data_IF_784589489807
#
_entry.id   IF_784589489807
#
_cell.length_a   1.000
_cell.length_b   1.000
_cell.length_c   1.000
_cell.angle_alpha   90.00
_cell.angle_beta   90.00
_cell.angle_gamma   90.00
#
_symmetry.space_group_name_H-M   'P 1'
#
loop_
_entity.id
_entity.type
_entity.pdbx_description
1 polymer ?
#
# COMPACT_ATOMS: atom_id res chain seq x y z
N UNK A 1 11.24 12.92 -64.75
CA UNK A 1 12.26 11.99 -63.56
C UNK A 1 12.35 12.71 -62.55
N UNK A 2 11.50 12.12 -61.57
CA UNK A 2 12.01 12.99 -60.27
C UNK A 2 12.96 11.97 -59.49
N UNK A 3 13.84 12.34 -59.41
CA UNK A 3 15.06 11.59 -58.48
C UNK A 3 14.55 11.64 -57.22
N UNK A 4 14.03 11.42 -56.50
CA UNK A 4 13.43 11.35 -54.89
C UNK A 4 14.47 10.58 -54.21
N UNK A 5 15.43 11.10 -53.98
CA UNK A 5 16.89 10.89 -53.01
C UNK A 5 16.07 9.75 -51.69
N UNK A 6 16.87 8.58 -51.81
CA UNK A 6 16.26 7.54 -50.51
C UNK A 6 16.84 8.09 -49.59
N UNK A 7 18.23 8.77 -49.18
CA UNK A 7 17.97 9.56 -47.59
C UNK A 7 16.90 10.52 -46.86
N UNK A 8 16.02 10.95 -48.27
CA UNK A 8 14.80 12.12 -48.08
C UNK A 8 14.19 11.07 -47.16
N UNK A 9 13.56 9.70 -47.89
CA UNK A 9 12.30 9.28 -47.05
C UNK A 9 12.82 8.32 -45.81
N UNK A 10 14.19 8.18 -45.95
CA UNK A 10 14.54 7.46 -44.47
C UNK A 10 13.54 8.07 -43.25
N UNK A 11 14.44 9.49 -43.35
CA UNK A 11 14.15 9.89 -41.82
C UNK A 11 12.80 9.93 -41.16
N UNK A 12 11.82 9.94 -42.30
CA UNK A 12 10.27 10.11 -41.23
C UNK A 12 10.29 8.33 -40.87
N UNK A 13 10.46 7.54 -41.86
CA UNK A 13 10.08 6.31 -41.36
C UNK A 13 11.07 5.92 -40.19
N UNK A 14 12.45 6.08 -39.77
CA UNK A 14 12.83 5.97 -38.48
C UNK A 14 12.17 6.64 -37.49
N UNK A 15 12.17 8.03 -37.64
CA UNK A 15 11.26 8.64 -36.51
C UNK A 15 9.77 7.76 -36.15
N UNK A 16 9.04 7.64 -37.23
CA UNK A 16 7.95 6.72 -36.77
C UNK A 16 7.59 5.49 -35.91
N UNK A 17 9.07 4.80 -36.25
CA UNK A 17 9.09 3.60 -35.66
C UNK A 17 10.00 3.51 -34.56
N UNK A 18 10.84 4.44 -34.28
CA UNK A 18 11.39 5.29 -32.71
C UNK A 18 10.25 5.45 -31.70
N UNK A 19 9.55 6.39 -32.33
CA UNK A 19 8.05 7.28 -32.10
C UNK A 19 7.48 5.58 -31.60
N UNK A 20 6.86 4.67 -32.06
CA UNK A 20 6.36 3.45 -31.74
C UNK A 20 6.74 2.72 -30.92
N UNK A 21 8.40 2.47 -31.21
CA UNK A 21 9.23 1.70 -29.76
C UNK A 21 9.34 2.19 -28.56
N UNK A 22 9.16 3.53 -28.64
CA UNK A 22 8.89 4.34 -27.68
C UNK A 22 7.62 4.58 -26.76
N UNK A 23 6.38 4.74 -27.71
CA UNK A 23 5.34 4.61 -27.25
C UNK A 23 4.94 3.01 -26.72
N UNK A 24 5.65 2.12 -27.02
CA UNK A 24 4.87 0.69 -26.67
C UNK A 24 6.31 0.39 -25.62
N UNK A 25 7.20 0.87 -25.75
CA UNK A 25 8.46 1.30 -24.27
C UNK A 25 7.49 1.39 -22.92
N UNK A 26 7.08 2.16 -23.28
CA UNK A 26 6.51 3.37 -22.20
C UNK A 26 4.95 2.36 -21.85
N UNK A 27 3.91 2.14 -23.24
CA UNK A 27 3.26 1.38 -22.03
C UNK A 27 3.02 -0.33 -21.61
N UNK A 28 4.67 -0.97 -22.04
CA UNK A 28 4.74 -2.44 -22.13
C UNK A 28 6.01 -2.35 -20.89
N UNK A 29 6.75 -1.36 -20.40
CA UNK A 29 8.09 -1.61 -19.31
C UNK A 29 7.28 -1.14 -17.91
N UNK A 30 6.11 -2.13 -17.95
CA UNK A 30 5.42 -2.02 -16.50
C UNK A 30 6.69 -2.77 -15.42
N UNK A 31 7.40 -1.97 -14.95
CA UNK A 31 8.81 -2.43 -13.82
C UNK A 31 7.65 -3.06 -12.51
N UNK A 32 7.00 -3.64 -12.31
CA UNK A 32 6.46 -4.34 -10.70
C UNK A 32 7.57 -5.31 -10.08
N UNK A 33 8.23 -4.43 -9.21
CA UNK A 33 8.94 -5.27 -8.30
C UNK A 33 8.76 -6.07 -7.63
N UNK A 34 9.16 -7.26 -6.83
CA UNK A 34 8.45 -8.36 -6.91
C UNK A 34 7.61 -8.13 -5.56
N UNK A 35 6.92 -7.51 -5.04
CA UNK A 35 5.96 -7.48 -4.62
C UNK A 35 6.22 -7.49 -2.58
N UNK A 36 6.75 -6.68 -2.05
CA UNK A 36 7.77 -5.64 -2.38
C UNK A 36 8.92 -5.50 -0.99
N UNK A 37 10.42 -4.86 -1.57
CA UNK A 37 11.12 -5.07 -0.16
C UNK A 37 12.22 -4.17 -0.11
N UNK A 38 12.54 -3.45 0.93
CA UNK A 38 13.55 -2.79 1.02
C UNK A 38 14.10 -2.79 2.94
N UNK A 39 15.44 -2.71 2.72
CA UNK A 39 16.39 -3.23 3.66
C UNK A 39 17.39 -4.42 3.89
N UNK A 40 16.59 -5.52 3.37
CA UNK A 40 17.03 -6.93 3.66
C UNK A 40 16.39 -7.30 2.73
N UNK A 41 17.03 -9.05 2.38
CA UNK A 41 16.17 -10.52 1.73
C UNK A 41 15.74 -10.91 2.69
N UNK A 42 15.50 -11.21 4.34
CA UNK A 42 14.91 -11.25 4.96
C UNK A 42 12.97 -10.92 5.56
N UNK A 43 13.21 -9.56 4.79
CA UNK A 43 12.40 -8.71 5.58
C UNK A 43 11.51 -8.01 4.27
N UNK A 44 9.98 -8.21 4.14
CA UNK A 44 9.27 -7.67 3.12
C UNK A 44 8.54 -6.35 3.28
N UNK A 45 8.49 -4.89 3.66
CA UNK A 45 7.93 -4.38 3.85
C UNK A 45 6.37 -4.17 3.74
N UNK A 46 5.95 -4.42 3.26
CA UNK A 46 4.71 -5.10 2.92
C UNK A 46 3.99 -5.80 4.19
N UNK A 47 5.25 -7.51 4.64
CA UNK A 47 4.38 -7.97 5.51
C UNK A 47 4.46 -7.10 7.34
N UNK A 48 5.92 -6.40 6.56
CA UNK A 48 5.54 -5.47 8.29
C UNK A 48 4.57 -4.50 8.47
N UNK A 49 4.40 -3.50 7.22
CA UNK A 49 2.75 -3.06 7.28
C UNK A 49 1.82 -3.59 7.64
N UNK A 50 1.75 -4.90 6.98
CA UNK A 50 0.03 -5.45 7.23
C UNK A 50 0.04 -6.33 9.37
N UNK A 51 1.25 -6.32 9.23
CA UNK A 51 1.84 -6.78 11.16
C UNK A 51 1.28 -5.31 11.62
N UNK A 52 2.40 -4.22 11.59
CA UNK A 52 1.39 -2.85 12.16
C UNK A 52 0.46 -2.42 11.76
N UNK A 53 -0.44 -3.00 10.65
CA UNK A 53 -2.01 -2.62 10.96
C UNK A 53 -2.73 -3.28 11.66
N UNK A 54 -1.77 -4.70 11.66
CA UNK A 54 -3.08 -5.35 12.85
C UNK A 54 -2.47 -4.87 14.17
N UNK A 55 -1.22 -4.52 14.73
CA UNK A 55 -0.58 -3.94 16.11
C UNK A 55 -2.06 -2.39 16.29
N UNK A 56 -1.90 -1.74 15.42
CA UNK A 56 -3.20 -0.59 14.78
C UNK A 56 -4.47 -1.17 15.38
N UNK A 57 -5.11 -2.30 14.92
CA UNK A 57 -6.46 -2.65 15.32
C UNK A 57 -6.36 -3.17 16.79
N UNK A 58 -5.37 -3.97 17.21
CA UNK A 58 -5.45 -4.77 18.82
C UNK A 58 -5.12 -3.43 19.57
N UNK A 59 -4.56 -2.38 19.57
CA UNK A 59 -4.40 -1.52 20.30
C UNK A 59 -5.53 -0.79 20.33
N UNK A 60 -6.16 -0.50 19.16
CA UNK A 60 -7.91 0.09 18.82
C UNK A 60 -8.71 -0.58 19.59
N UNK A 61 -8.60 -2.21 19.54
CA UNK A 61 -9.57 -2.76 20.57
C UNK A 61 -9.57 -2.79 21.64
N UNK A 62 -7.86 -2.50 22.64
CA UNK A 62 -7.94 -2.62 23.66
C UNK A 62 -7.80 -1.20 24.34
N UNK A 63 -7.77 0.15 23.58
CA UNK A 63 -8.17 1.15 24.29
C UNK A 63 -9.93 1.43 24.33
N UNK A 64 -10.31 0.69 23.27
CA UNK A 64 -11.44 0.47 23.53
C UNK A 64 -12.48 0.21 24.84
N UNK A 65 -11.57 -0.71 25.13
CA UNK A 65 -12.18 -1.30 26.49
C UNK A 65 -11.21 -0.87 27.77
N UNK A 66 -10.40 -0.05 27.43
CA UNK A 66 -9.68 0.49 28.43
C UNK A 66 -10.33 1.10 30.03
N UNK A 67 -10.08 1.12 31.65
CA UNK A 67 -10.51 1.25 32.56
C UNK A 67 -9.19 1.84 33.37
N UNK A 68 -9.70 3.17 34.33
CA UNK A 68 -9.08 3.72 35.25
C UNK A 68 -9.05 2.90 36.84
N UNK A 69 -8.02 2.45 36.90
CA UNK A 69 -8.36 2.17 38.92
C UNK A 69 -7.86 3.60 39.82
N UNK A 70 -8.00 3.52 40.57
CA UNK A 70 -7.52 4.38 42.12
C UNK A 70 -8.20 5.92 41.71
N UNK A 71 -9.17 5.98 41.46
CA UNK A 71 -9.90 7.31 41.41
C UNK A 71 -11.06 7.37 42.59
N UNK A 72 -10.32 8.00 43.22
CA UNK A 72 -10.69 8.33 45.28
C UNK A 72 -11.14 6.78 45.61
N UNK A 73 -10.61 7.13 46.84
CA UNK A 73 -10.20 5.89 47.96
C UNK A 73 -11.43 5.08 48.26
N UNK A 74 -11.02 3.25 47.24
CA UNK A 74 -11.83 2.77 47.13
C UNK A 74 -12.06 1.61 46.52
N UNK A 75 -12.23 0.34 45.95
CA UNK A 75 -11.59 -0.79 45.35
C UNK A 75 -12.32 -0.72 43.70
N UNK A 76 -12.86 0.60 43.57
CA UNK A 76 -13.42 0.79 42.09
C UNK A 76 -12.70 1.00 40.80
N UNK A 77 -13.08 0.58 39.68
CA UNK A 77 -12.91 1.39 38.35
C UNK A 77 -13.65 1.45 37.50
N UNK A 78 -12.88 2.89 36.75
CA UNK A 78 -13.87 3.63 36.20
C UNK A 78 -14.60 2.49 34.83
N UNK A 79 -15.75 3.35 34.12
CA UNK A 79 -16.14 2.17 32.79
C UNK A 79 -15.40 2.47 31.76
N UNK A 80 -15.34 2.05 30.49
CA UNK A 80 -14.94 2.04 29.62
C UNK A 80 -15.27 3.65 28.85
N UNK A 81 -14.53 4.32 27.40
CA UNK A 81 -14.75 5.14 27.16
C UNK A 81 -16.03 5.79 25.89
N UNK A 82 -16.37 6.62 26.37
CA UNK A 82 -17.91 7.05 25.85
C UNK A 82 -17.61 6.92 24.45
N UNK A 83 -16.29 6.92 23.84
CA UNK A 83 -16.33 6.64 22.00
C UNK A 83 -15.83 5.29 21.92
N UNK A 84 -16.44 3.94 23.31
CA UNK A 84 -15.25 3.25 22.71
C UNK A 84 -16.19 2.71 21.38
N UNK A 85 -16.99 2.75 20.92
CA UNK A 85 -17.98 2.06 19.61
C UNK A 85 -16.90 3.07 18.48
N UNK A 86 -16.59 4.30 18.67
CA UNK A 86 -15.90 4.53 17.43
C UNK A 86 -14.74 4.31 17.67
N UNK A 87 -13.93 3.89 18.72
CA UNK A 87 -12.30 3.30 18.70
C UNK A 87 -12.31 1.89 18.23
N UNK A 88 -13.49 0.99 18.32
CA UNK A 88 -13.51 0.02 17.78
C UNK A 88 -13.75 -0.08 16.34
N UNK A 89 -14.44 1.04 15.75
CA UNK A 89 -15.00 0.95 14.58
C UNK A 89 -13.58 1.26 13.51
N UNK A 90 -12.46 2.29 14.17
CA UNK A 90 -11.03 2.92 13.56
C UNK A 90 -10.44 1.42 13.14
N UNK A 91 -10.84 0.14 14.47
CA UNK A 91 -9.89 -1.10 15.02
C UNK A 91 -10.58 -1.89 13.60
N UNK A 92 -11.76 -1.56 13.39
CA UNK A 92 -12.50 -2.23 12.05
C UNK A 92 -12.02 -1.43 10.56
N UNK A 93 -11.80 -0.08 10.36
CA UNK A 93 -10.98 0.04 9.02
C UNK A 93 -9.90 -0.16 9.28
N UNK A 94 -9.06 -0.87 9.91
CA UNK A 94 -7.39 -1.20 10.13
C UNK A 94 -7.87 -2.66 9.53
N UNK A 95 -8.47 -3.34 10.19
CA UNK A 95 -8.67 -4.20 9.47
C UNK A 95 -9.15 -5.03 8.33
N UNK A 96 -10.18 -3.75 7.42
CA UNK A 96 -10.39 -3.72 6.24
C UNK A 96 -8.81 -3.53 5.26
N UNK A 97 -8.21 -2.42 5.74
CA UNK A 97 -7.11 -1.92 5.46
C UNK A 97 -5.96 -3.26 5.53
N UNK A 98 -5.53 -3.97 6.33
CA UNK A 98 -5.36 -5.19 6.14
C UNK A 98 -5.56 -6.47 5.14
N UNK A 99 -6.88 -6.40 5.22
CA UNK A 99 -7.85 -7.37 4.11
C UNK A 99 -7.83 -7.13 2.75
N UNK A 100 -6.84 -5.76 2.18
CA UNK A 100 -6.98 -5.39 1.05
C UNK A 100 -5.32 -5.00 0.79
N UNK A 101 -4.59 -5.50 2.00
CA UNK A 101 -3.32 -5.73 1.88
C UNK A 101 -3.13 -7.17 1.83
N UNK A 102 -2.90 -8.01 2.57
CA UNK A 102 -2.75 -9.24 2.37
C UNK A 102 -2.94 -10.39 1.10
N UNK A 103 -3.95 -10.20 0.71
CA UNK A 103 -3.96 -10.83 -0.97
C UNK A 103 -2.61 -10.34 -2.01
N UNK A 104 -1.78 -9.10 -1.71
CA UNK A 104 -0.97 -8.40 -1.98
C UNK A 104 0.50 -9.39 -1.90
N UNK A 105 0.67 -9.66 -0.93
CA UNK A 105 1.97 -10.17 -1.11
C UNK A 105 1.95 -12.30 -0.79
N UNK A 106 0.66 -12.78 -1.09
CA UNK A 106 0.35 -13.88 -1.77
C UNK A 106 0.91 -14.07 -3.00
N UNK A 107 1.65 -15.08 -3.18
CA UNK A 107 1.76 -15.83 -4.66
C UNK A 107 1.35 -16.68 -5.05
#
# INVERSE_FOLDING_TARGET
MLNVNALTLRKPYFSSQVDYIINALINYQWLQAPKTWIGSKDENVLILLSELILVVKELADTLASHTHGGILAGTASTKAPNQASAITGHGGDSGELKGRLDPITKT
#
